data_IF_206401502294
#
_entry.id   IF_206401502294
#
_cell.length_a   1.000
_cell.length_b   1.000
_cell.length_c   1.000
_cell.angle_alpha   90.00
_cell.angle_beta   90.00
_cell.angle_gamma   90.00
#
_symmetry.space_group_name_H-M   'P 1'
#
loop_
_entity.id
_entity.type
_entity.pdbx_description
1 polymer ?
#
# COMPACT_ATOMS: atom_id res chain seq x y z
N UNK A 1 -20.05 17.85 4.01
CA UNK A 1 -19.25 17.65 5.44
C UNK A 1 -17.84 16.66 4.57
N UNK A 2 -16.95 17.12 5.11
CA UNK A 2 -15.50 16.55 4.01
C UNK A 2 -15.27 15.41 4.67
N UNK A 3 -14.67 14.07 3.94
CA UNK A 3 -14.30 12.82 4.52
C UNK A 3 -14.07 12.36 3.75
N UNK A 4 -13.70 10.91 4.12
CA UNK A 4 -13.53 9.58 2.64
C UNK A 4 -14.43 9.68 1.87
N UNK A 5 -14.28 9.70 0.67
CA UNK A 5 -15.28 8.87 -0.16
C UNK A 5 -14.89 7.59 -0.79
N UNK A 6 -13.58 7.35 -0.85
CA UNK A 6 -13.68 5.80 -1.42
C UNK A 6 -12.14 5.52 -0.55
N UNK A 7 -12.17 4.27 -0.60
CA UNK A 7 -10.83 3.51 -0.05
C UNK A 7 -10.13 2.52 -0.93
N UNK A 8 -9.11 2.62 -0.63
CA UNK A 8 -8.54 0.82 -1.03
C UNK A 8 -7.24 0.88 -0.35
N UNK A 9 -7.28 -0.83 -0.28
CA UNK A 9 -5.90 -1.32 0.49
C UNK A 9 -4.48 -2.14 0.20
N UNK A 10 -3.82 -2.13 -0.09
CA UNK A 10 -2.70 -3.48 -0.46
C UNK A 10 -1.77 -4.19 0.65
N UNK A 11 -2.19 -5.18 0.79
CA UNK A 11 -1.48 -6.06 1.63
C UNK A 11 -0.70 -7.10 0.76
N UNK A 12 0.55 -7.06 0.56
CA UNK A 12 1.59 -8.15 -0.25
C UNK A 12 1.06 -9.48 -0.39
N UNK A 13 1.31 -10.22 -0.81
CA UNK A 13 0.29 -11.49 -0.83
C UNK A 13 1.47 -12.77 -0.04
N UNK A 14 2.53 -12.04 -0.37
CA UNK A 14 3.88 -12.92 0.48
C UNK A 14 3.54 -13.15 2.00
N UNK A 15 4.25 -14.57 2.64
CA UNK A 15 3.93 -14.18 4.29
C UNK A 15 4.99 -14.71 4.41
N UNK A 16 5.69 -14.49 6.02
CA UNK A 16 6.78 -15.32 6.70
C UNK A 16 6.04 -15.69 7.59
N UNK A 17 5.78 -17.03 7.56
CA UNK A 17 5.15 -17.58 9.08
C UNK A 17 6.00 -17.52 10.23
N UNK A 18 5.98 -17.08 11.30
CA UNK A 18 6.59 -16.53 12.41
C UNK A 18 7.31 -18.10 12.67
N UNK A 19 7.12 -19.10 12.78
CA UNK A 19 7.89 -20.68 13.32
C UNK A 19 8.99 -20.59 12.41
N UNK A 20 9.28 -19.90 11.16
CA UNK A 20 10.32 -20.00 10.72
C UNK A 20 11.23 -19.21 11.08
N UNK A 21 11.09 -17.93 11.50
CA UNK A 21 11.98 -17.16 12.59
C UNK A 21 12.58 -17.59 13.20
N UNK A 22 11.59 -18.60 13.96
CA UNK A 22 12.38 -19.15 15.36
C UNK A 22 13.08 -21.11 14.55
N UNK A 23 13.23 -20.83 13.70
CA UNK A 23 14.07 -22.24 13.13
C UNK A 23 13.19 -23.16 13.24
N UNK A 24 11.87 -23.39 13.59
CA UNK A 24 10.70 -24.13 13.56
C UNK A 24 9.70 -24.37 11.93
N UNK A 25 9.48 -25.61 11.66
CA UNK A 25 8.62 -25.79 10.70
C UNK A 25 7.46 -24.92 10.57
N UNK A 26 6.84 -24.52 9.41
CA UNK A 26 5.90 -23.71 9.51
C UNK A 26 4.40 -24.29 9.77
N UNK A 27 3.42 -23.84 10.52
CA UNK A 27 2.08 -25.19 10.64
C UNK A 27 1.22 -24.01 9.60
N UNK A 28 0.67 -24.92 9.22
CA UNK A 28 -0.59 -24.59 8.66
C UNK A 28 -2.13 -23.60 9.41
N UNK A 29 -2.23 -22.45 8.69
CA UNK A 29 -3.13 -21.51 10.00
C UNK A 29 -2.09 -21.20 10.88
N UNK A 30 -1.15 -20.95 11.17
CA UNK A 30 0.01 -20.50 12.20
C UNK A 30 0.12 -18.97 11.58
N UNK A 31 0.72 -18.64 12.81
CA UNK A 31 0.90 -16.88 12.91
C UNK A 31 1.58 -16.49 11.65
N UNK A 32 1.41 -15.64 10.76
CA UNK A 32 2.42 -14.97 9.91
C UNK A 32 2.31 -13.83 9.80
N UNK A 33 3.13 -13.24 8.98
CA UNK A 33 3.06 -11.30 8.52
C UNK A 33 3.43 -11.33 7.27
N UNK A 34 2.68 -10.34 6.74
CA UNK A 34 3.03 -9.92 5.27
C UNK A 34 4.42 -9.14 5.24
N UNK A 35 4.89 -9.60 4.09
CA UNK A 35 6.24 -9.21 3.52
C UNK A 35 6.45 -8.71 2.33
N UNK A 36 6.68 -7.23 2.13
CA UNK A 36 7.20 -7.22 0.74
C UNK A 36 7.89 -7.98 0.32
N UNK A 37 7.73 -8.09 -1.04
CA UNK A 37 9.02 -9.26 -2.02
C UNK A 37 9.97 -8.58 -2.44
N UNK A 38 10.60 -9.13 -3.25
CA UNK A 38 12.16 -8.42 -3.74
C UNK A 38 11.83 -7.15 -4.78
N UNK A 39 10.78 -7.42 -5.23
CA UNK A 39 10.16 -5.97 -6.35
C UNK A 39 9.03 -5.33 -5.72
N UNK A 40 8.94 -5.50 -4.35
CA UNK A 40 7.83 -4.46 -3.80
C UNK A 40 8.84 -3.79 -2.40
N UNK A 41 8.18 -2.51 -3.11
CA UNK A 41 8.68 -1.31 -1.76
C UNK A 41 7.29 -0.28 -1.37
N UNK A 42 7.33 0.92 -0.48
CA UNK A 42 5.94 1.62 -0.32
C UNK A 42 5.65 2.29 -1.18
N UNK A 43 6.64 2.76 -2.53
CA UNK A 43 5.58 3.05 -3.65
C UNK A 43 5.28 2.11 -3.95
N UNK A 44 5.56 1.29 -4.89
CA UNK A 44 4.45 -0.26 -5.34
C UNK A 44 3.38 -0.14 -4.44
N UNK A 45 3.35 -0.28 -3.16
CA UNK A 45 1.94 -0.63 -2.18
C UNK A 45 1.02 0.33 -2.25
N UNK A 46 2.02 1.62 -2.59
CA UNK A 46 1.46 3.25 -2.31
C UNK A 46 0.17 2.81 -3.98
N UNK A 47 0.83 2.53 -5.08
CA UNK A 47 0.41 2.88 -6.30
C UNK A 47 -0.83 1.57 -6.18
N UNK A 48 -0.37 0.45 -5.71
CA UNK A 48 -1.75 -0.47 -5.49
C UNK A 48 -2.69 -0.74 -4.93
N UNK A 49 -2.81 0.21 -3.43
CA UNK A 49 -4.17 0.51 -2.51
C UNK A 49 -4.89 1.77 -3.57
N UNK A 50 -3.77 2.62 -4.16
CA UNK A 50 -4.19 3.75 -4.55
C UNK A 50 -5.28 3.48 -6.28
N UNK A 51 -4.97 2.18 -6.60
CA UNK A 51 -5.56 1.66 -7.99
C UNK A 51 -7.15 1.25 -7.29
N UNK A 52 -6.55 0.46 -6.77
CA UNK A 52 -8.03 -0.19 -6.10
C UNK A 52 -8.88 1.25 -5.53
N UNK A 53 -8.27 2.04 -4.67
CA UNK A 53 -9.11 3.10 -4.14
C UNK A 53 -9.89 4.17 -5.56
N UNK A 54 -9.67 4.35 -6.45
CA UNK A 54 -9.59 5.12 -7.58
C UNK A 54 -10.18 3.98 -8.84
N UNK A 55 -10.73 2.48 -8.00
CA UNK A 55 -11.02 1.89 -9.37
C UNK A 55 -12.87 2.89 -9.72
N UNK A 56 -13.44 2.64 -11.17
CA UNK A 56 -14.65 3.28 -11.43
C UNK A 56 -14.55 4.80 -10.69
N UNK A 57 -13.82 5.55 -10.73
CA UNK A 57 -13.57 7.12 -10.27
C UNK A 57 -12.78 7.86 -11.63
N UNK A 58 -13.10 9.19 -12.02
CA UNK A 58 -12.59 9.98 -12.95
C UNK A 58 -11.33 10.40 -12.11
N UNK A 59 -10.26 9.77 -12.62
CA UNK A 59 -8.62 10.86 -11.83
C UNK A 59 -8.43 12.07 -12.42
N UNK A 60 -9.21 12.52 -13.50
CA UNK A 60 -9.22 14.27 -13.84
C UNK A 60 -9.86 14.76 -12.85
N UNK A 61 -10.88 14.40 -11.61
CA UNK A 61 -11.16 15.47 -10.89
C UNK A 61 -10.11 15.80 -9.56
N UNK A 62 -8.84 14.74 -9.31
CA UNK A 62 -7.73 14.42 -7.90
C UNK A 62 -6.85 15.72 -8.37
N UNK A 63 -7.33 16.39 -7.33
CA UNK A 63 -6.31 17.63 -7.39
C UNK A 63 -4.72 17.94 -5.91
N UNK A 64 -5.23 16.98 -5.74
CA UNK A 64 -3.65 16.37 -4.80
C UNK A 64 -3.26 15.04 -4.48
N UNK A 65 -2.06 14.53 -4.32
CA UNK A 65 -2.00 13.19 -3.64
C UNK A 65 -0.91 13.53 -2.40
N UNK A 66 -1.32 12.85 -1.43
CA UNK A 66 -0.24 13.14 -0.47
C UNK A 66 0.47 11.46 0.27
N UNK A 67 1.46 11.28 0.22
CA UNK A 67 2.20 10.29 0.02
C UNK A 67 2.89 10.18 1.66
N UNK A 68 2.02 8.97 2.66
CA UNK A 68 2.42 9.19 4.12
C UNK A 68 3.31 7.62 4.21
N UNK A 69 4.75 7.64 4.24
CA UNK A 69 5.30 6.73 4.87
C UNK A 69 6.49 6.90 5.65
N UNK A 70 7.50 5.86 6.38
CA UNK A 70 8.43 6.11 7.33
C UNK A 70 9.72 5.82 6.51
N UNK A 71 9.82 4.52 5.22
CA UNK A 71 10.10 4.32 4.64
C UNK A 71 10.36 4.12 3.18
N UNK A 72 10.46 5.42 3.30
CA UNK A 72 10.29 6.04 1.83
C UNK A 72 11.63 5.79 0.80
N UNK A 73 11.53 4.90 -0.26
CA UNK A 73 12.20 4.64 -1.34
C UNK A 73 13.77 5.82 -1.64
N UNK A 74 13.32 7.07 -1.69
CA UNK A 74 13.77 8.65 -1.61
C UNK A 74 14.16 9.38 -0.51
N UNK A 75 14.72 9.80 -0.68
CA UNK A 75 14.95 11.20 0.96
C UNK A 75 14.77 12.23 -0.03
N UNK A 76 15.27 12.94 -1.14
CA UNK A 76 14.65 14.02 -1.89
C UNK A 76 13.86 13.83 -3.13
N UNK A 77 13.85 12.68 -3.80
CA UNK A 77 12.99 12.21 -4.55
C UNK A 77 11.34 12.37 -3.97
N UNK A 78 10.62 13.21 -4.56
CA UNK A 78 9.32 12.71 -3.81
C UNK A 78 8.57 11.19 -4.54
N UNK A 79 7.82 10.66 -3.21
CA UNK A 79 6.97 9.76 -3.87
C UNK A 79 5.57 10.18 -4.41
N UNK A 80 5.55 11.15 -3.81
CA UNK A 80 4.19 11.47 -4.21
C UNK A 80 3.95 11.46 -5.63
N UNK A 81 4.88 12.56 -5.87
CA UNK A 81 4.87 12.48 -7.69
C UNK A 81 4.77 11.58 -8.83
N UNK A 82 5.70 10.64 -8.05
CA UNK A 82 6.04 9.69 -8.97
C UNK A 82 4.69 8.48 -8.82
N UNK A 83 3.89 8.38 -7.63
CA UNK A 83 2.47 7.80 -7.71
C UNK A 83 1.59 8.03 -8.65
N UNK A 84 1.24 9.83 -8.32
CA UNK A 84 1.01 10.50 -9.29
C UNK A 84 0.70 10.24 -10.95
N UNK A 85 2.08 10.31 -11.23
CA UNK A 85 2.44 9.84 -12.31
C UNK A 85 1.85 8.28 -12.50
N UNK A 86 2.45 7.31 -11.70
CA UNK A 86 2.12 6.03 -12.08
C UNK A 86 0.38 5.94 -12.04
N UNK A 87 -0.42 6.76 -11.84
CA UNK A 87 -2.04 6.78 -11.81
C UNK A 87 -2.46 7.24 -13.02
N UNK A 88 -1.98 7.78 -13.42
CA UNK A 88 -1.99 8.68 -14.61
C UNK A 88 -2.85 9.60 -14.41
N UNK A 89 -2.63 10.80 -13.24
CA UNK A 89 -3.08 11.85 -12.57
C UNK A 89 -2.99 13.33 -14.23
N UNK A 90 -3.46 14.40 -13.53
CA UNK A 90 -3.20 15.11 -14.16
C UNK A 90 -1.85 16.20 -13.63
N UNK A 91 -1.44 16.76 -14.94
CA UNK A 91 -0.07 17.14 -14.16
C UNK A 91 -0.11 18.56 -13.62
N UNK A 92 -1.16 19.08 -12.81
CA UNK A 92 -1.24 20.06 -11.98
C UNK A 92 -1.98 20.02 -10.63
N UNK A 93 -2.15 18.58 -10.20
CA UNK A 93 -1.66 17.37 -8.89
C UNK A 93 -0.63 17.87 -8.18
N UNK A 94 -1.84 18.91 -6.59
CA UNK A 94 -0.34 18.72 -5.67
C UNK A 94 0.10 17.54 -5.45
N UNK A 95 1.12 18.01 -4.92
CA UNK A 95 1.83 16.34 -4.44
C UNK A 95 2.68 16.93 -3.04
N UNK A 96 2.67 16.21 -1.74
CA UNK A 96 3.59 16.06 -1.07
C UNK A 96 3.70 14.72 -0.09
N UNK A 97 5.06 14.35 0.61
CA UNK A 97 5.16 13.34 1.15
C UNK A 97 5.19 13.83 2.59
N UNK A 98 4.80 12.94 3.24
CA UNK A 98 4.81 13.07 5.10
C UNK A 98 5.49 11.60 5.49
N UNK A 99 6.17 12.37 6.82
CA UNK A 99 6.80 10.79 6.90
C UNK A 99 7.59 11.39 8.59
N UNK A 100 8.26 10.89 9.26
CA UNK A 100 9.04 10.94 10.62
C UNK A 100 8.04 10.69 11.39
N UNK A 101 7.29 9.97 11.64
CA UNK A 101 6.02 9.04 12.45
C UNK A 101 5.36 8.18 12.28
N UNK A 102 5.01 7.28 13.11
CA UNK A 102 4.00 6.35 12.67
C UNK A 102 2.48 6.77 12.58
N UNK A 103 2.46 7.88 12.86
CA UNK A 103 1.07 8.33 12.91
C UNK A 103 1.40 9.37 11.90
N UNK A 104 2.08 9.63 10.76
CA UNK A 104 1.93 10.07 9.82
C UNK A 104 0.67 9.68 8.69
N UNK A 105 0.67 8.41 8.50
CA UNK A 105 -0.68 8.18 7.75
C UNK A 105 -2.06 8.97 8.07
N UNK A 106 -2.28 8.79 9.31
CA UNK A 106 -3.39 9.44 10.16
C UNK A 106 -3.63 11.27 9.84
N UNK A 107 -2.44 11.88 10.57
CA UNK A 107 -1.98 12.79 10.06
C UNK A 107 -2.28 13.49 8.93
N UNK A 108 -1.81 12.56 7.77
CA UNK A 108 -1.97 12.93 6.13
C UNK A 108 -3.71 13.05 6.19
N UNK A 109 -4.34 11.69 6.44
CA UNK A 109 -5.15 11.98 6.40
C UNK A 109 -6.50 13.20 6.98
N UNK A 110 -5.95 13.48 8.39
CA UNK A 110 -6.71 14.78 8.83
C UNK A 110 -6.07 16.11 8.06
N UNK A 111 -5.05 16.27 7.82
CA UNK A 111 -4.78 17.60 6.84
C UNK A 111 -5.44 17.38 5.36
N UNK A 112 -5.25 16.16 4.77
CA UNK A 112 -6.44 16.39 3.39
C UNK A 112 -7.79 16.84 3.98
N UNK A 113 -7.98 16.19 5.22
CA UNK A 113 -9.60 16.85 5.21
C UNK A 113 -9.71 18.18 5.60
N UNK A 114 -8.97 18.59 6.29
CA UNK A 114 -9.08 19.89 6.73
C UNK A 114 -8.76 20.78 5.26
N UNK A 115 -7.81 20.47 4.68
CA UNK A 115 -7.44 21.03 3.39
C UNK A 115 -9.03 20.87 2.48
N UNK A 116 -9.68 20.13 2.44
CA UNK A 116 -11.07 19.76 1.79
C UNK A 116 -12.00 20.98 2.33
N UNK A 117 -12.45 20.57 3.63
CA UNK A 117 -13.18 21.44 4.63
C UNK A 117 -12.46 22.78 3.97
N UNK A 118 -11.37 23.31 3.98
CA UNK A 118 -11.47 24.62 3.89
C UNK A 118 -11.53 24.90 2.41
N UNK A 119 -11.99 23.99 1.28
CA UNK A 119 -12.43 24.35 0.12
C UNK A 119 -10.72 24.74 -0.29
N UNK A 120 -9.81 24.64 -0.11
CA UNK A 120 -8.52 24.39 -0.80
C UNK A 120 -7.87 23.52 -2.22
N UNK A 121 -8.59 22.64 -1.62
CA UNK A 121 -9.32 21.24 -2.76
C UNK A 121 -10.43 21.01 -2.78
N UNK A 122 -10.95 20.18 -3.59
CA UNK A 122 -11.84 19.04 -3.61
C UNK A 122 -11.65 17.90 -3.52
N UNK A 123 -11.00 17.34 -4.26
CA UNK A 123 -10.69 15.69 -4.33
C UNK A 123 -9.04 15.48 -3.72
N UNK A 124 -8.40 14.95 -2.99
CA UNK A 124 -7.20 14.39 -2.19
C UNK A 124 -7.08 13.23 -2.00
N UNK A 125 -6.08 12.25 -2.83
CA UNK A 125 -5.91 11.20 -2.54
C UNK A 125 -4.56 11.11 -1.50
N UNK A 126 -4.80 10.51 -0.06
CA UNK A 126 -4.01 9.99 0.77
C UNK A 126 -3.52 9.01 0.77
N UNK A 127 -2.26 8.41 0.69
CA UNK A 127 -1.87 6.84 0.58
C UNK A 127 -0.60 6.74 1.94
N UNK A 128 -1.10 5.91 2.86
CA UNK A 128 -0.08 5.39 3.52
C UNK A 128 0.37 4.15 3.48
N UNK A 129 1.92 4.21 3.10
CA UNK A 129 2.57 3.07 3.04
C UNK A 129 3.89 2.93 3.65
N UNK A 130 3.91 1.56 4.16
CA UNK A 130 5.02 1.38 4.56
C UNK A 130 5.92 -0.26 5.09
N UNK A 131 7.26 -0.43 4.44
CA UNK A 131 7.66 -1.56 5.11
C UNK A 131 8.65 -1.31 5.90
N UNK A 132 8.64 -1.31 6.76
CA UNK A 132 9.43 -1.22 7.81
C UNK A 132 10.14 -2.81 8.33
N UNK A 133 11.98 -2.21 8.47
CA UNK A 133 12.80 -3.74 8.05
C UNK A 133 12.90 -3.74 10.07
N UNK A 134 13.08 -4.98 10.64
CA UNK A 134 13.47 -5.10 12.04
C UNK A 134 14.75 -6.48 11.60
N UNK A 135 15.62 -6.19 12.66
CA UNK A 135 16.76 -7.10 12.71
C UNK A 135 16.62 -9.28 12.70
N UNK A 136 17.09 -9.37 11.73
CA UNK A 136 16.61 -10.82 11.51
C UNK A 136 16.50 -11.70 12.84
N UNK A 137 15.78 -12.64 13.38
CA UNK A 137 15.48 -13.31 14.63
C UNK A 137 15.15 -11.97 15.75
N UNK A 138 15.46 -10.96 15.45
CA UNK A 138 14.63 -10.33 16.58
C UNK A 138 13.27 -10.19 16.51
N UNK A 139 13.05 -9.73 18.44
CA UNK A 139 11.42 -9.53 18.79
C UNK A 139 10.88 -9.06 17.76
N UNK A 140 11.09 -7.98 17.58
CA UNK A 140 10.49 -6.68 16.38
C UNK A 140 10.32 -7.04 14.98
N UNK A 141 11.03 -8.09 14.73
CA UNK A 141 10.88 -8.89 13.37
C UNK A 141 9.31 -9.74 12.94
N UNK A 142 9.05 -10.46 14.30
CA UNK A 142 7.84 -11.20 14.60
C UNK A 142 6.84 -10.45 14.48
N UNK A 143 6.31 -9.25 14.94
CA UNK A 143 5.86 -8.26 15.16
C UNK A 143 5.41 -7.09 13.57
N UNK A 144 6.50 -6.61 13.15
CA UNK A 144 6.21 -6.33 11.87
C UNK A 144 5.57 -6.55 10.66
N UNK A 145 4.76 -5.49 9.69
CA UNK A 145 4.49 -5.97 8.99
C UNK A 145 4.59 -5.06 7.73
N UNK A 146 4.29 -5.24 6.43
CA UNK A 146 4.22 -4.50 5.49
C UNK A 146 3.07 -4.31 5.07
N UNK A 147 2.39 -3.23 4.61
CA UNK A 147 1.19 -2.79 3.70
C UNK A 147 0.79 -1.39 3.62
N UNK A 148 -0.21 -1.31 2.94
CA UNK A 148 -0.55 -0.05 2.22
C UNK A 148 -2.04 0.31 2.61
N UNK A 149 -2.61 1.10 2.69
CA UNK A 149 -4.13 2.06 2.80
C UNK A 149 -4.07 3.04 1.96
N UNK A 150 -5.17 3.37 0.90
CA UNK A 150 -5.41 4.25 0.59
C UNK A 150 -6.79 5.26 0.94
N UNK A 151 -7.38 6.57 0.62
CA UNK A 151 -7.99 7.09 0.98
C UNK A 151 -8.44 8.28 -0.27
N UNK A 152 -9.24 8.39 -1.10
CA UNK A 152 -10.14 9.41 -1.63
C UNK A 152 -10.66 10.37 -0.32
N UNK A 153 -10.14 11.35 0.01
CA UNK A 153 -11.41 12.58 0.43
C UNK A 153 -11.72 13.18 -0.04
N UNK A 154 -13.21 13.84 0.18
CA UNK A 154 -13.89 14.76 -0.71
C UNK A 154 -14.89 15.15 0.07
N UNK A 155 -16.03 16.80 -0.45
CA UNK A 155 -16.81 17.48 0.12
C UNK A 155 -17.96 16.20 -0.30
N UNK A 156 -17.76 15.83 -1.73
CA UNK A 156 -18.82 15.57 -2.53
C UNK A 156 -19.46 14.09 -1.96
N UNK A 157 -20.48 13.73 -1.85
CA UNK A 157 -20.69 12.02 -1.50
C UNK A 157 -19.36 11.31 -0.22
N UNK A 158 -19.29 11.83 0.76
CA UNK A 158 -18.35 11.22 1.43
C UNK A 158 -18.83 10.24 1.81
N UNK A 159 -18.43 9.01 2.19
CA UNK A 159 -18.61 7.17 2.80
C UNK A 159 -18.72 7.58 4.30
N UNK A 160 -17.63 8.54 4.86
CA UNK A 160 -17.28 8.76 6.18
C UNK A 160 -16.88 9.57 6.27
N UNK A 161 -17.60 10.90 7.15
CA UNK A 161 -17.67 12.31 7.41
C UNK A 161 -16.49 12.22 8.72
N UNK A 162 -15.51 13.02 9.01
CA UNK A 162 -14.96 13.35 9.83
C UNK A 162 -15.31 13.97 10.97
N UNK A 163 -15.74 13.51 12.37
CA UNK A 163 -16.86 14.32 13.27
C UNK A 163 -15.69 14.83 14.35
N UNK A 164 -14.85 14.36 14.32
CA UNK A 164 -13.92 15.05 15.63
C UNK A 164 -12.29 14.36 15.58
N UNK A 165 -11.45 15.26 15.87
CA UNK A 165 -9.92 14.40 16.08
C UNK A 165 -9.38 15.05 17.46
N UNK A 166 -8.52 14.50 18.05
CA UNK A 166 -7.73 15.10 19.26
C UNK A 166 -5.91 14.16 18.96
N UNK A 167 -5.22 14.88 19.39
CA UNK A 167 -3.56 14.17 19.15
C UNK A 167 -3.12 15.12 20.20
N UNK A 168 -2.15 14.09 20.68
CA UNK A 168 -0.94 14.08 22.28
C UNK A 168 0.03 14.11 21.68
N UNK A 169 1.18 15.10 21.94
CA UNK A 169 2.48 15.34 21.26
C UNK A 169 3.20 14.71 22.95
N UNK A 170 4.21 14.10 22.30
CA UNK A 170 4.82 13.26 23.55
C UNK A 170 6.41 13.03 22.64
N UNK A 171 7.41 13.37 23.82
CA UNK A 171 8.89 13.60 23.13
C UNK A 171 9.66 12.26 23.94
N UNK A 172 9.86 11.04 22.91
CA UNK A 172 10.29 10.01 23.80
C UNK A 172 10.88 9.12 22.82
N UNK A 173 12.06 8.62 23.51
CA UNK A 173 13.16 7.74 22.50
C UNK A 173 12.78 6.33 22.50
N UNK A 174 11.58 5.83 22.15
CA UNK A 174 11.26 4.30 22.04
C UNK A 174 11.82 3.68 21.14
N UNK A 175 10.71 3.75 20.05
CA UNK A 175 11.32 3.26 18.33
C UNK A 175 12.15 4.37 17.87
N UNK A 176 13.16 4.31 17.22
CA UNK A 176 13.71 5.40 16.21
C UNK A 176 14.62 4.65 15.48
N UNK A 177 14.60 5.01 14.06
CA UNK A 177 15.17 4.70 12.91
C UNK A 177 16.37 6.10 12.41
N UNK A 178 17.84 5.60 12.46
CA UNK A 178 18.22 6.72 11.57
C UNK A 178 18.51 6.79 9.97
N UNK A 179 19.34 8.21 9.42
CA UNK A 179 19.05 8.02 7.88
C UNK A 179 19.66 6.79 7.41
N UNK A 180 20.90 6.18 8.29
CA UNK A 180 21.38 5.45 7.37
C UNK A 180 21.10 3.59 8.37
N UNK A 181 20.23 3.74 9.03
CA UNK A 181 19.81 2.29 9.88
C UNK A 181 18.94 1.94 8.74
N UNK A 182 19.04 0.47 8.30
CA UNK A 182 18.12 -0.11 7.73
C UNK A 182 17.25 -0.99 8.74
N UNK A 183 17.31 -1.24 9.85
CA UNK A 183 16.33 -1.39 10.93
C UNK A 183 16.17 -0.76 12.24
N UNK A 184 14.65 -0.71 12.48
CA UNK A 184 14.08 -0.19 13.09
C UNK A 184 14.79 -0.38 14.45
N UNK A 185 15.27 0.88 15.21
CA UNK A 185 15.48 0.43 16.73
C UNK A 185 14.60 0.35 17.66
N UNK A 186 14.57 -0.41 18.62
CA UNK A 186 13.80 -0.06 19.94
C UNK A 186 14.68 -0.31 21.64
N UNK A 187 14.11 0.70 22.15
CA UNK A 187 14.76 0.81 23.88
C UNK A 187 13.92 -0.40 24.21
N UNK A 188 13.94 -0.65 26.17
CA UNK A 188 13.37 -1.80 26.29
C UNK A 188 12.05 -2.28 26.68
N UNK A 189 12.02 -3.08 26.09
CA UNK A 189 9.90 -3.72 25.65
C UNK A 189 9.17 -2.59 26.47
N UNK A 190 9.38 -2.58 27.95
CA UNK A 190 8.36 -2.60 29.38
C UNK A 190 8.45 -0.85 28.88
N UNK A 191 9.54 -0.15 29.05
CA UNK A 191 9.56 1.13 28.77
C UNK A 191 8.77 1.96 27.55
N UNK A 192 9.41 0.98 25.99
CA UNK A 192 8.34 1.04 25.12
C UNK A 192 6.55 1.47 25.13
N UNK A 193 6.26 0.19 25.83
CA UNK A 193 4.98 0.32 26.06
C UNK A 193 4.11 0.87 27.05
N UNK A 194 5.01 1.09 28.41
CA UNK A 194 4.86 1.68 29.71
C UNK A 194 4.24 3.34 29.94
N UNK A 195 5.68 4.01 29.29
CA UNK A 195 5.99 4.83 29.35
C UNK A 195 4.96 5.59 27.97
N UNK A 196 5.64 4.81 26.72
CA UNK A 196 5.54 5.69 25.41
C UNK A 196 3.88 5.04 25.25
N UNK A 197 3.77 3.95 24.12
CA UNK A 197 2.48 3.59 23.72
C UNK A 197 0.94 3.33 24.60
N UNK A 198 0.92 3.13 25.67
CA UNK A 198 -0.08 3.12 26.57
C UNK A 198 -0.74 4.34 26.92
N UNK A 199 0.32 5.19 27.73
CA UNK A 199 -0.34 6.46 28.11
C UNK A 199 -0.74 7.52 26.59
N UNK A 200 0.35 7.27 25.78
CA UNK A 200 0.17 8.60 24.95
C UNK A 200 -1.56 7.99 23.98
N UNK A 201 -1.27 6.72 23.79
CA UNK A 201 -3.24 6.26 23.15
C UNK A 201 -3.83 6.42 23.86
N UNK A 202 -3.98 5.94 25.06
CA UNK A 202 -5.10 6.06 26.17
C UNK A 202 -5.60 7.44 25.80
N UNK A 203 -4.48 8.68 26.16
CA UNK A 203 -4.71 9.85 26.20
C UNK A 203 -5.20 10.48 25.32
N UNK A 204 -5.23 10.09 24.39
CA UNK A 204 -5.83 10.52 22.72
C UNK A 204 -6.72 10.19 22.50
N UNK A 205 -7.39 8.97 22.98
CA UNK A 205 -8.69 8.55 22.76
C UNK A 205 -9.60 8.85 23.53
N UNK A 206 -9.10 9.11 25.10
CA UNK A 206 -9.93 9.72 26.21
C UNK A 206 -10.22 10.99 25.86
N UNK A 207 -9.22 11.63 25.32
CA UNK A 207 -9.35 13.47 25.09
C UNK A 207 -10.26 13.56 23.76
N UNK A 208 -10.42 12.24 22.90
CA UNK A 208 -11.29 12.74 21.85
C UNK A 208 -12.69 12.45 22.18
N UNK A 209 -12.97 11.32 23.30
CA UNK A 209 -13.85 11.12 23.87
C UNK A 209 -14.75 12.22 24.88
N UNK A 210 -14.18 12.85 25.67
CA UNK A 210 -14.13 13.72 26.36
C UNK A 210 -14.53 15.16 25.49
N UNK A 211 -13.69 15.64 24.54
CA UNK A 211 -14.23 16.59 23.34
C UNK A 211 -15.43 16.74 23.11
N UNK A 212 -15.90 15.50 22.74
CA UNK A 212 -17.18 15.18 22.35
C UNK A 212 -18.56 15.01 22.74
N UNK A 213 -17.89 14.97 24.35
CA UNK A 213 -19.07 14.10 25.15
C UNK A 213 -19.37 12.88 24.83
N UNK A 214 -18.75 12.02 24.41
CA UNK A 214 -18.69 10.52 23.81
C UNK A 214 -18.56 9.60 24.46
N UNK A 215 -18.95 8.53 24.98
CA UNK A 215 -18.88 7.17 25.66
C UNK A 215 -18.07 6.49 24.61
N UNK A 216 -17.33 5.58 24.91
CA UNK A 216 -16.54 4.76 23.73
C UNK A 216 -17.38 3.59 23.11
N UNK A 217 -18.28 3.33 23.87
CA UNK A 217 -19.78 2.62 24.20
C UNK A 217 -20.89 2.64 22.74
N UNK A 218 -20.18 3.98 21.93
CA UNK A 218 -21.11 4.45 21.18
C UNK A 218 -20.46 4.47 19.58
N UNK A 219 -19.38 3.49 19.69
CA UNK A 219 -18.68 3.57 18.12
C UNK A 219 -18.97 1.70 18.21
N UNK A 220 -19.27 2.04 17.13
CA UNK A 220 -19.42 0.32 15.95
C UNK A 220 -18.02 -0.03 15.99
N UNK A 221 -16.72 0.71 15.67
CA UNK A 221 -15.75 0.03 15.24
C UNK A 221 -14.58 0.98 16.03
N UNK A 222 -13.89 0.18 16.90
CA UNK A 222 -12.39 0.77 17.32
C UNK A 222 -11.13 -0.13 16.59
N UNK A 223 -10.83 0.76 16.07
CA UNK A 223 -9.13 0.57 15.15
C UNK A 223 -7.90 0.90 16.43
N UNK A 224 -7.39 0.16 16.71
CA UNK A 224 -6.11 0.83 17.92
C UNK A 224 -5.06 0.36 16.94
N UNK A 225 -4.33 1.08 16.37
CA UNK A 225 -2.67 0.70 16.26
C UNK A 225 -1.77 0.29 17.12
N UNK A 226 -1.37 -0.96 17.47
CA UNK A 226 -0.27 -1.56 18.44
C UNK A 226 1.22 -2.09 18.44
N UNK A 227 2.07 -2.04 19.19
CA UNK A 227 3.29 -2.13 18.67
C UNK A 227 3.39 -4.37 18.51
N UNK A 228 2.45 -4.80 19.36
CA UNK A 228 1.77 -6.15 19.39
C UNK A 228 0.70 -6.65 19.99
N UNK A 229 -0.02 -7.90 20.03
CA UNK A 229 -1.43 -8.61 20.21
C UNK A 229 -1.56 -8.10 21.85
N UNK A 230 -0.53 -8.25 22.78
CA UNK A 230 -0.52 -8.38 24.38
C UNK A 230 -0.72 -6.68 24.56
N UNK A 231 0.01 -5.66 23.72
CA UNK A 231 0.10 -4.51 24.36
C UNK A 231 -1.93 -3.74 23.68
N UNK A 232 -2.06 -4.18 22.45
CA UNK A 232 -3.22 -3.84 21.72
C UNK A 232 -4.35 -4.42 22.87
N UNK A 233 -4.60 -5.88 23.76
CA UNK A 233 -5.59 -6.23 24.38
C UNK A 233 -5.49 -5.52 25.84
N UNK A 234 -3.99 -5.24 26.01
CA UNK A 234 -4.03 -4.29 27.14
C UNK A 234 -4.57 -2.80 26.89
N UNK A 235 -4.57 -1.69 26.00
CA UNK A 235 -4.96 -0.91 25.68
C UNK A 235 -6.42 -0.67 25.50
N UNK A 236 -6.83 -1.83 24.39
CA UNK A 236 -8.73 -1.80 25.11
C UNK A 236 -9.17 -2.02 25.88
N UNK A 237 -8.53 -2.79 27.26
CA UNK A 237 -9.08 -2.87 28.78
C UNK A 237 -8.67 -1.69 29.04
N UNK A 238 -7.13 -0.67 29.49
CA UNK A 238 -7.75 0.56 29.76
C UNK A 238 -8.92 1.48 29.23
N UNK A 239 -9.32 1.23 27.91
CA UNK A 239 -10.45 2.02 27.69
C UNK A 239 -11.12 1.50 27.60
N UNK A 240 -11.76 0.21 28.52
CA UNK A 240 -12.93 -0.09 28.29
C UNK A 240 -14.16 -0.30 27.12
N UNK A 241 -13.08 -1.20 26.24
CA UNK A 241 -13.91 -1.11 24.79
C UNK A 241 -14.49 -3.19 25.17
N UNK A 242 -15.46 -2.86 24.45
CA UNK A 242 -16.16 -4.26 24.28
C UNK A 242 -15.49 -5.04 23.09
N UNK A 243 -15.20 -6.41 23.13
CA UNK A 243 -14.75 -7.25 22.50
C UNK A 243 -15.26 -6.75 20.87
N UNK A 244 -16.50 -6.86 20.61
CA UNK A 244 -17.03 -6.69 19.48
C UNK A 244 -17.01 -5.75 18.85
N UNK A 245 -16.57 -4.61 19.24
CA UNK A 245 -16.22 -3.08 19.05
C UNK A 245 -14.85 -2.84 18.60
N UNK A 246 -13.69 -3.67 18.56
CA UNK A 246 -12.55 -4.17 18.45
C UNK A 246 -12.65 -4.11 17.07
N UNK A 247 -11.52 -3.77 16.24
CA UNK A 247 -11.41 -4.36 14.83
C UNK A 247 -10.25 -5.36 15.41
N UNK A 248 -10.12 -6.51 14.47
CA UNK A 248 -9.11 -7.38 14.42
C UNK A 248 -7.66 -6.58 14.09
N UNK A 249 -6.85 -6.66 15.43
CA UNK A 249 -6.04 -5.86 14.94
C UNK A 249 -4.52 -6.38 14.28
N UNK A 250 -4.91 -7.58 13.00
CA UNK A 250 -4.39 -8.36 12.41
C UNK A 250 -2.85 -8.62 12.75
N UNK A 251 -2.41 -8.59 13.48
CA UNK A 251 -0.83 -9.29 14.03
C UNK A 251 -1.16 -10.30 13.98
N UNK A 252 -0.61 -10.98 13.70
CA UNK A 252 -0.09 -12.68 13.39
C UNK A 252 -0.70 -12.85 11.89
N UNK A 253 -1.56 -12.15 10.81
CA UNK A 253 -1.22 -12.52 9.95
C UNK A 253 -0.54 -11.32 8.57
N UNK A 254 -1.23 -10.03 9.30
CA UNK A 254 -0.34 -8.89 8.51
C UNK A 254 0.75 -8.59 9.25
N UNK A 255 0.57 -7.87 10.52
CA UNK A 255 1.71 -7.65 11.34
C UNK A 255 1.49 -6.27 11.85
N UNK A 256 2.54 -5.13 12.15
CA UNK A 256 2.46 -3.96 12.39
C UNK A 256 3.23 -3.40 10.96
N UNK A 257 1.79 -2.40 9.88
CA UNK A 257 2.23 -2.10 9.11
C UNK A 257 2.95 -0.51 9.14
N UNK A 258 3.67 -0.17 9.96
CA UNK A 258 4.31 1.14 9.98
C UNK A 258 2.67 2.68 10.27
N UNK A 259 3.35 3.44 9.26
CA UNK A 259 2.29 4.34 9.66
C UNK A 259 1.11 4.03 9.02
N UNK A 260 0.92 3.24 7.78
CA UNK A 260 -0.33 2.69 7.27
C UNK A 260 -0.66 1.43 8.07
N UNK A 261 -0.58 1.48 9.46
CA UNK A 261 -0.97 0.44 10.15
C UNK A 261 -2.44 0.79 10.96
N UNK A 262 -2.62 1.52 11.40
CA UNK A 262 -3.90 2.44 11.47
C UNK A 262 -4.91 2.34 10.58
N UNK A 263 -3.95 3.62 9.58
CA UNK A 263 -5.06 3.47 7.59
C UNK A 263 -5.84 2.05 7.60
N UNK A 264 -5.05 1.33 7.57
CA UNK A 264 -5.90 -0.39 7.16
C UNK A 264 -6.43 -0.80 7.87
N UNK A 265 -6.46 -0.78 9.58
CA UNK A 265 -7.40 -1.16 9.88
C UNK A 265 -8.97 -0.51 10.37
N UNK A 266 -8.76 1.15 9.34
CA UNK A 266 -9.82 1.85 8.99
C UNK A 266 -10.22 1.29 8.09
N UNK A 267 -9.97 0.88 7.11
CA UNK A 267 -10.20 0.12 5.78
C UNK A 267 -10.59 -0.72 5.65
N UNK A 268 -10.15 -1.54 6.72
CA UNK A 268 -10.58 -3.13 7.06
C UNK A 268 -12.16 -2.95 8.34
N UNK A 269 -12.65 -2.14 9.05
CA UNK A 269 -13.10 -1.38 9.54
C UNK A 269 -14.51 -0.89 8.55
N UNK A 270 -14.13 0.07 7.28
CA UNK A 270 -15.02 0.04 6.26
C UNK A 270 -15.85 -0.66 5.55
N UNK A 271 -14.66 -2.29 5.20
CA UNK A 271 -15.56 -3.11 4.75
C UNK A 271 -17.41 -3.74 4.87
N UNK A 272 -17.19 -3.69 6.75
CA UNK A 272 -18.45 -4.00 6.69
C UNK A 272 -19.13 -3.22 7.54
N UNK A 273 -19.17 -1.67 7.48
CA UNK A 273 -19.30 -0.38 7.64
C UNK A 273 -20.71 -0.21 7.11
N UNK A 274 -21.63 0.10 7.51
CA UNK A 274 -23.30 0.33 7.66
C UNK A 274 -23.59 1.71 8.02
N UNK A 275 -24.63 2.51 6.84
CA UNK A 275 -24.78 3.51 7.20
C UNK A 275 -25.27 4.15 8.56
N UNK A 276 -24.17 5.15 9.26
CA UNK A 276 -25.18 5.69 10.47
C UNK A 276 -23.68 5.22 11.78
N UNK A 277 -22.95 3.78 11.25
CA UNK A 277 -21.77 3.42 12.25
C UNK A 277 -20.78 4.05 12.25
N UNK A 278 -20.36 4.51 13.58
CA UNK A 278 -19.23 5.10 14.36
C UNK A 278 -18.69 4.78 14.32
N UNK A 279 -16.96 5.28 13.99
CA UNK A 279 -15.83 4.69 13.90
C UNK A 279 -14.56 5.34 14.32
N UNK A 280 -14.23 4.56 15.26
CA UNK A 280 -13.13 5.36 15.70
C UNK A 280 -11.83 4.77 15.22
N UNK A 281 -10.70 5.45 14.97
CA UNK A 281 -9.29 4.96 14.56
C UNK A 281 -8.07 5.72 15.40
N UNK A 282 -7.02 4.74 15.88
CA UNK A 282 -5.97 5.57 16.93
C UNK A 282 -4.64 5.15 16.25
N UNK A 283 -4.04 5.67 16.33
CA UNK A 283 -2.60 5.95 16.21
C UNK A 283 -1.38 6.37 16.63
N UNK A 284 -0.08 5.88 17.16
CA UNK A 284 0.57 5.93 18.05
C UNK A 284 2.08 6.38 17.10
N UNK A 285 2.97 7.26 17.85
CA UNK A 285 3.92 7.51 17.18
C UNK A 285 4.77 9.11 17.79
N UNK A 286 5.68 9.22 18.84
CA UNK A 286 6.03 10.36 19.41
C UNK A 286 4.65 10.98 20.02
N UNK A 287 3.35 10.73 20.78
CA UNK A 287 2.07 10.78 21.23
C UNK A 287 1.80 10.18 20.45
N UNK A 288 0.41 10.45 20.40
CA UNK A 288 -0.71 10.01 19.78
C UNK A 288 -1.48 10.32 18.95
N UNK A 289 -2.53 9.96 18.03
CA UNK A 289 -3.63 11.27 17.12
C UNK A 289 -4.82 9.36 16.81
N UNK A 290 -6.14 10.37 17.78
CA UNK A 290 -7.45 9.50 17.38
C UNK A 290 -8.26 10.64 16.33
N UNK A 291 -8.86 9.59 15.65
CA UNK A 291 -10.23 10.34 14.68
C UNK A 291 -11.34 9.46 14.92
N UNK A 292 -12.73 10.18 14.68
CA UNK A 292 -13.50 9.91 15.13
C UNK A 292 -14.60 10.07 13.48
N UNK A 293 -14.84 8.51 12.95
CA UNK A 293 -15.66 9.08 11.53
C UNK A 293 -17.10 8.47 11.85
N UNK A 294 -17.80 8.90 11.12
CA UNK A 294 -19.64 8.51 11.06
C UNK A 294 -19.87 8.47 9.74
N UNK A 295 -19.92 6.78 9.24
CA UNK A 295 -20.70 6.68 8.22
C UNK A 295 -21.86 7.25 7.28
N UNK A 296 -21.98 7.37 5.93
CA UNK A 296 -22.87 8.25 5.80
C UNK A 296 -23.88 7.53 4.35
N UNK A 297 -25.05 7.52 4.37
CA UNK A 297 -25.89 6.63 3.22
C UNK A 297 -25.02 6.41 2.18
N UNK A 298 -23.49 6.40 1.93
CA UNK A 298 -22.97 6.33 0.41
C UNK A 298 -22.28 5.57 0.79
N UNK A 299 -21.58 5.26 2.35
CA UNK A 299 -21.07 3.78 2.25
C UNK A 299 -21.53 2.69 1.93
N UNK A 300 -23.15 2.48 1.83
CA UNK A 300 -23.88 0.90 1.55
C UNK A 300 -23.98 1.51 -0.58
N UNK A 301 -24.00 2.08 -0.88
CA UNK A 301 -23.65 1.91 -2.54
C UNK A 301 -21.97 2.60 -2.48
N UNK A 302 -21.16 2.76 -1.95
CA UNK A 302 -19.64 2.12 -2.65
C UNK A 302 -19.26 0.95 -3.15
N UNK A 303 -18.97 0.63 -5.01
CA UNK A 303 -18.64 -0.69 -5.48
C UNK A 303 -17.58 -1.05 -4.71
N UNK A 304 -17.78 -2.70 -4.48
CA UNK A 304 -16.78 -3.29 -3.32
C UNK A 304 -15.41 -3.35 -4.08
N UNK A 305 -14.45 -2.63 -2.96
CA UNK A 305 -13.27 -2.19 -3.06
C UNK A 305 -12.05 -3.49 -2.76
N UNK A 306 -11.13 -3.59 -3.75
CA UNK A 306 -10.37 -4.13 -2.89
C UNK A 306 -9.64 -3.96 -1.56
N UNK A 307 -10.38 -4.46 -0.30
CA UNK A 307 -10.20 -4.38 0.96
C UNK A 307 -8.65 -4.93 1.14
N UNK A 308 -8.56 -4.99 2.82
CA UNK A 308 -7.90 -5.74 3.55
C UNK A 308 -8.38 -7.22 3.62
N UNK A 309 -9.26 -7.28 3.57
CA UNK A 309 -10.31 -9.01 3.52
C UNK A 309 -9.51 -9.80 2.44
N UNK A 310 -9.92 -8.95 1.12
CA UNK A 310 -9.52 -9.57 0.01
C UNK A 310 -7.97 -10.06 -0.09
N UNK A 311 -7.43 -9.64 0.48
CA UNK A 311 -5.61 -9.37 -0.11
C UNK A 311 -5.29 -10.16 1.35
N UNK A 312 -6.25 -10.38 2.48
CA UNK A 312 -5.55 -11.28 3.33
C UNK A 312 -5.73 -12.51 2.91
N UNK A 313 -7.14 -13.15 1.95
CA UNK A 313 -7.35 -14.26 1.86
C UNK A 313 -6.30 -14.99 -0.04
N UNK A 314 -5.74 -13.66 -0.10
CA UNK A 314 -4.85 -14.24 -1.25
C UNK A 314 -2.97 -14.34 -1.00
N UNK A 315 -2.72 -15.18 -0.33
CA UNK A 315 -1.60 -15.60 0.81
C UNK A 315 -0.76 -16.81 -0.04
N UNK A 316 0.82 -15.95 -0.31
CA UNK A 316 1.53 -17.03 -0.76
C UNK A 316 2.84 -17.57 0.62
N UNK A 317 2.44 -18.67 1.45
CA UNK A 317 3.72 -18.78 2.60
C UNK A 317 5.01 -18.96 1.96
N UNK A 318 5.65 -18.16 2.45
CA UNK A 318 7.45 -18.90 2.30
C UNK A 318 7.65 -20.16 2.73
N UNK A 319 8.81 -20.77 2.02
CA UNK A 319 8.75 -22.08 2.48
C UNK A 319 10.22 -22.34 3.23
N UNK A 320 10.93 -21.37 3.45
CA UNK A 320 12.15 -21.20 4.05
C UNK A 320 12.71 -19.62 4.62
N UNK A 321 12.85 -19.59 5.75
CA UNK A 321 13.78 -18.20 6.01
C UNK A 321 14.90 -17.87 5.55
N UNK A 322 15.59 -18.51 4.90
CA UNK A 322 16.70 -18.30 3.79
C UNK A 322 15.88 -17.66 2.98
N UNK A 323 14.77 -18.02 2.11
CA UNK A 323 14.61 -17.36 0.82
C UNK A 323 13.95 -16.14 1.59
N UNK A 324 13.41 -16.10 2.54
CA UNK A 324 13.62 -14.43 2.81
C UNK A 324 14.28 -13.47 3.13
N UNK A 325 15.22 -13.97 3.33
CA UNK A 325 16.96 -13.39 3.77
C UNK A 325 17.31 -12.88 2.97
N UNK A 326 17.05 -13.73 1.64
CA UNK A 326 17.36 -13.69 0.52
C UNK A 326 16.83 -12.30 -0.54
N UNK A 327 15.84 -12.40 -0.67
CA UNK A 327 14.47 -11.49 -1.21
C UNK A 327 14.42 -10.52 -0.50
N UNK A 328 15.01 -10.46 0.74
CA UNK A 328 15.42 -8.94 1.46
C UNK A 328 16.29 -8.49 1.49
N UNK A 329 17.71 -8.88 0.85
CA UNK A 329 18.60 -8.59 0.66
C UNK A 329 19.50 -8.66 2.19
N UNK A 330 18.96 -9.26 2.92
CA UNK A 330 19.77 -9.94 3.99
C UNK A 330 21.23 -10.20 4.28
N UNK A 331 21.19 -11.40 3.39
CA UNK A 331 22.91 -12.35 3.01
C UNK A 331 23.30 -11.71 2.47
N UNK A 332 24.87 -11.58 2.92
CA UNK A 332 26.09 -11.46 2.27
C UNK A 332 26.47 -12.25 0.74
N UNK A 333 26.55 -11.05 -0.13
CA UNK A 333 26.97 -11.85 -1.86
C UNK A 333 27.78 -10.94 -2.32
N UNK A 334 28.68 -11.90 -3.35
CA UNK A 334 29.62 -11.58 -3.93
C UNK A 334 29.95 -10.23 -5.08
N UNK A 335 28.59 -9.56 -5.13
CA UNK A 335 28.13 -8.60 -5.86
C UNK A 335 27.21 -7.70 -5.33
N UNK A 336 27.35 -6.43 -5.06
CA UNK A 336 26.13 -5.96 -5.39
C UNK A 336 25.17 -6.13 -6.05
N UNK A 337 23.92 -5.87 -5.96
CA UNK A 337 22.96 -5.89 -6.84
C UNK A 337 22.86 -4.90 -7.65
N UNK A 338 23.30 -3.53 -7.67
CA UNK A 338 23.01 -2.46 -7.81
C UNK A 338 23.96 -1.78 -9.27
N UNK A 339 25.19 -2.90 -9.59
CA UNK A 339 26.08 -2.76 -10.10
C UNK A 339 25.39 -2.83 -11.64
N UNK A 340 26.15 -1.20 -12.30
CA UNK A 340 26.15 -1.50 -13.68
C UNK A 340 25.73 0.22 -13.80
N UNK A 341 25.62 0.33 -15.27
CA UNK A 341 24.55 1.94 -15.83
C UNK A 341 23.15 1.90 -15.60
N UNK A 342 22.87 2.49 -14.60
CA UNK A 342 21.14 2.49 -14.59
C UNK A 342 20.16 3.17 -15.85
N UNK A 343 19.08 3.11 -15.24
CA UNK A 343 18.66 3.63 -16.50
C UNK A 343 18.58 5.55 -16.46
N UNK A 344 18.88 5.93 -17.71
CA UNK A 344 19.22 7.67 -18.23
C UNK A 344 18.61 8.22 -18.24
N UNK A 345 18.54 9.44 -16.97
CA UNK A 345 17.50 10.10 -16.42
C UNK A 345 16.72 10.83 -17.95
N UNK A 346 17.25 11.06 -19.02
CA UNK A 346 16.47 11.61 -19.94
C UNK A 346 15.89 10.81 -20.66
N UNK A 347 16.10 9.08 -20.83
CA UNK A 347 15.57 8.43 -21.46
C UNK A 347 14.32 7.97 -20.64
N UNK A 348 14.48 8.15 -19.12
CA UNK A 348 13.48 7.80 -18.46
C UNK A 348 12.42 9.22 -18.43
N UNK A 349 12.51 10.23 -18.76
CA UNK A 349 12.03 11.26 -18.65
C UNK A 349 11.21 11.48 -20.05
N UNK A 350 11.48 11.26 -21.08
CA UNK A 350 10.78 11.03 -22.07
C UNK A 350 10.09 10.02 -22.47
N UNK A 351 10.41 8.84 -21.68
CA UNK A 351 9.50 7.38 -21.71
C UNK A 351 8.14 7.00 -20.58
N UNK A 352 8.52 8.07 -19.71
CA UNK A 352 7.16 7.82 -18.23
C UNK A 352 6.32 8.14 -18.70
N UNK A 353 5.56 8.22 -19.93
CA UNK A 353 3.97 8.50 -19.58
C UNK A 353 3.98 6.48 -20.40
N UNK A 354 4.72 5.95 -20.96
CA UNK A 354 4.94 4.39 -21.85
C UNK A 354 5.30 3.66 -20.49
N UNK A 355 6.39 3.86 -19.55
CA UNK A 355 6.99 3.35 -18.08
C UNK A 355 6.11 3.15 -17.48
N UNK A 356 6.11 4.37 -16.61
CA UNK A 356 4.96 4.33 -15.18
C UNK A 356 3.40 4.74 -15.21
N UNK A 357 3.11 5.22 -16.52
CA UNK A 357 1.58 5.35 -16.20
C UNK A 357 0.71 3.93 -17.47
N UNK A 358 1.84 3.11 -17.75
CA UNK A 358 1.48 2.27 -18.82
C UNK A 358 0.45 2.73 -19.92
N UNK A 359 0.89 3.85 -20.74
CA UNK A 359 0.15 4.42 -21.86
C UNK A 359 0.62 4.00 -23.03
N UNK A 360 0.26 3.59 -23.39
CA UNK A 360 0.03 3.02 -24.79
C UNK A 360 -0.62 3.79 -26.54
N UNK A 361 -0.93 3.55 -27.39
CA UNK A 361 -1.26 4.74 -28.12
C UNK A 361 -2.21 3.81 -29.17
N UNK A 362 -3.68 4.59 -29.29
CA UNK A 362 -4.22 4.16 -30.37
C UNK A 362 -4.57 5.14 -31.13
N UNK A 363 -4.42 4.28 -32.32
CA UNK A 363 -4.26 4.86 -34.12
C UNK A 363 -6.17 5.45 -34.21
N UNK A 364 -5.81 6.96 -34.60
CA UNK A 364 -6.92 7.28 -35.05
C UNK A 364 -8.17 7.41 -36.24
N UNK A 365 -7.23 6.09 -37.43
CA UNK A 365 -7.71 5.89 -38.16
C UNK A 365 -8.77 4.09 -38.12
N UNK A 366 -7.93 3.47 -37.63
CA UNK A 366 -8.26 2.05 -37.13
C UNK A 366 -8.48 1.63 -36.35
N UNK A 367 -8.15 2.67 -35.45
CA UNK A 367 -8.34 2.23 -33.79
C UNK A 367 -7.67 0.52 -33.17
N UNK A 368 -6.61 0.38 -33.63
CA UNK A 368 -6.10 -0.07 -33.34
C UNK A 368 -4.99 0.69 -32.00
N UNK A 369 -4.83 -0.44 -30.63
CA UNK A 369 -3.82 -0.08 -29.72
C UNK A 369 -2.64 -0.90 -29.53
N UNK A 370 -1.79 0.15 -29.54
CA UNK A 370 -0.03 -0.55 -29.68
C UNK A 370 0.62 -0.22 -28.21
N UNK A 371 1.58 -1.10 -28.15
CA UNK A 371 2.71 -0.94 -27.13
C UNK A 371 3.50 -1.66 -27.41
N UNK A 372 4.84 -1.42 -27.81
CA UNK A 372 5.61 -0.08 -27.42
C UNK A 372 5.00 0.81 -28.36
N UNK A 373 5.26 2.27 -28.07
CA UNK A 373 4.48 3.64 -28.98
C UNK A 373 5.43 3.77 -30.60
N UNK A 374 4.89 3.55 -31.54
CA UNK A 374 5.05 3.63 -33.07
C UNK A 374 4.73 4.52 -33.16
N UNK A 375 5.65 5.31 -34.49
CA UNK A 375 5.29 6.24 -35.43
C UNK A 375 3.88 6.02 -36.50
N UNK A 376 4.19 4.48 -36.52
CA UNK A 376 3.52 3.99 -38.27
C UNK A 376 2.73 3.04 -37.21
N UNK A 377 1.30 3.06 -37.20
CA UNK A 377 0.06 1.95 -37.02
C UNK A 377 0.36 1.16 -37.77
N UNK A 378 0.83 -0.33 -37.16
CA UNK A 378 0.88 -1.00 -37.69
C UNK A 378 0.25 -2.68 -37.98
N UNK A 379 -0.88 -1.70 -38.59
CA UNK A 379 -2.60 -2.12 -38.66
C UNK A 379 -2.77 -1.61 -39.98
N UNK A 380 -2.71 -0.17 -40.33
CA UNK A 380 -3.19 0.85 -41.32
C UNK A 380 -2.40 1.75 -41.72
N UNK A 381 -1.44 1.44 -41.55
CA UNK A 381 0.17 2.06 -41.98
C UNK A 381 -0.22 3.94 -41.91
N UNK A 382 -1.42 4.18 -40.73
CA UNK A 382 -1.55 5.53 -40.69
C UNK A 382 -0.24 6.50 -39.89
N UNK A 383 0.32 7.47 -40.25
CA UNK A 383 1.53 7.98 -39.72
C UNK A 383 1.20 9.33 -38.66
N UNK A 384 1.86 9.16 -37.66
CA UNK A 384 1.54 10.17 -36.48
C UNK A 384 0.13 10.50 -35.96
N UNK A 385 -0.84 9.70 -36.11
CA UNK A 385 -2.11 9.97 -35.98
C UNK A 385 -2.89 8.68 -34.82
N UNK A 386 -2.29 8.92 -33.53
CA UNK A 386 -2.52 8.66 -32.37
C UNK A 386 -3.10 9.22 -31.22
N UNK A 387 -3.60 8.75 -30.30
CA UNK A 387 -4.41 9.24 -28.98
C UNK A 387 -3.37 8.41 -27.71
N UNK A 388 -3.61 8.82 -26.49
CA UNK A 388 -2.90 7.84 -25.73
C UNK A 388 -4.09 7.21 -24.93
N UNK A 389 -3.53 5.45 -25.12
CA UNK A 389 -4.46 4.62 -24.18
C UNK A 389 -3.95 4.19 -23.37
N UNK A 390 -4.35 4.55 -21.69
CA UNK A 390 -4.38 3.54 -20.77
C UNK A 390 -4.48 2.33 -20.83
N UNK A 391 -3.25 0.95 -19.97
CA UNK A 391 -3.29 -0.10 -20.44
C UNK A 391 -3.58 -0.20 -18.88
N UNK A 392 -2.92 -0.19 -17.93
CA UNK A 392 -2.62 0.15 -16.74
C UNK A 392 -3.80 -0.72 -15.79
N UNK A 393 -5.14 0.00 -16.32
CA UNK A 393 -6.41 -0.60 -15.55
C UNK A 393 -7.38 -1.94 -16.74
N UNK A 394 -6.67 -2.07 -17.63
CA UNK A 394 -7.06 -3.23 -18.50
C UNK A 394 -6.58 -4.86 -18.03
N UNK A 395 -7.39 -5.60 -18.86
CA UNK A 395 -7.28 -7.05 -18.38
C UNK A 395 -6.66 -7.76 -19.79
N UNK A 396 -5.52 -7.64 -19.56
CA UNK A 396 -4.45 -8.81 -20.57
C UNK A 396 -4.82 -10.33 -20.59
N UNK A 397 -4.31 -11.05 -21.72
CA UNK A 397 -3.94 -12.32 -21.79
C UNK A 397 -2.74 -12.71 -21.78
N UNK A 398 -1.94 -13.67 -21.64
CA UNK A 398 -0.60 -14.33 -21.93
C UNK A 398 -1.19 -15.10 -23.25
N UNK A 399 -0.12 -14.77 -24.32
CA UNK A 399 -0.17 -14.81 -25.51
C UNK A 399 1.09 -16.45 -25.60
N UNK A 400 2.33 -15.91 -24.82
CA UNK A 400 3.19 -16.82 -24.78
C UNK A 400 4.09 -16.75 -23.31
N UNK A 401 4.32 -17.77 -23.02
CA UNK A 401 5.50 -17.69 -21.71
C UNK A 401 6.75 -18.41 -21.84
N UNK A 402 8.06 -17.85 -20.79
CA UNK A 402 9.24 -18.64 -20.78
C UNK A 402 9.26 -18.57 -19.33
N UNK A 403 10.27 -19.68 -18.51
CA UNK A 403 10.76 -19.58 -17.63
C UNK A 403 12.29 -19.35 -17.61
N UNK A 404 12.72 -18.26 -16.95
CA UNK A 404 13.89 -18.00 -16.83
C UNK A 404 14.70 -18.25 -15.33
N UNK A 405 15.50 -19.13 -15.70
CA UNK A 405 16.47 -19.60 -14.74
C UNK A 405 17.69 -18.88 -14.16
N UNK A 406 18.37 -17.72 -15.30
CA UNK A 406 19.58 -16.97 -15.27
C UNK A 406 18.78 -15.72 -14.89
N UNK A 407 18.11 -15.02 -14.49
CA UNK A 407 17.47 -13.84 -14.25
C UNK A 407 17.54 -14.08 -12.48
N UNK A 408 18.29 -13.05 -12.34
CA UNK A 408 18.55 -12.99 -10.54
C UNK A 408 17.40 -12.58 -10.13
N UNK A 409 16.67 -13.35 -9.38
CA UNK A 409 15.60 -13.43 -8.36
C UNK A 409 15.90 -14.13 -7.07
N UNK A 410 15.26 -13.91 -6.00
CA UNK A 410 15.33 -15.14 -4.88
C UNK A 410 14.59 -16.41 -5.12
N UNK A 411 13.85 -16.38 -5.83
CA UNK A 411 12.81 -18.08 -6.04
C UNK A 411 13.36 -17.78 -7.44
N UNK A 412 14.06 -18.84 -8.67
CA UNK A 412 13.79 -18.98 -9.61
C UNK A 412 12.46 -19.63 -10.13
N UNK A 413 12.08 -20.17 -11.15
CA UNK A 413 12.33 -19.54 -12.43
C UNK A 413 11.67 -17.84 -12.29
N UNK A 414 12.19 -17.26 -12.75
CA UNK A 414 11.08 -15.58 -13.30
C UNK A 414 10.73 -16.31 -14.47
N UNK A 415 9.39 -15.64 -14.74
CA UNK A 415 8.31 -16.07 -15.59
C UNK A 415 8.31 -14.80 -16.24
N UNK A 416 8.45 -14.64 -17.33
CA UNK A 416 8.68 -14.22 -18.84
C UNK A 416 7.24 -14.24 -19.76
N UNK A 417 6.39 -13.23 -20.03
CA UNK A 417 5.38 -12.94 -20.68
C UNK A 417 5.44 -12.25 -21.85
N UNK A 418 4.59 -12.63 -23.07
CA UNK A 418 3.96 -11.99 -23.64
C UNK A 418 2.47 -11.28 -23.64
N UNK A 419 2.14 -10.32 -23.14
CA UNK A 419 1.01 -10.53 -22.45
C UNK A 419 0.42 -9.25 -23.91
N UNK A 420 -0.68 -9.64 -24.19
CA UNK A 420 -1.83 -9.10 -25.32
C UNK A 420 -2.88 -8.20 -24.20
N UNK A 421 -3.22 -7.31 -24.61
CA UNK A 421 -3.92 -6.21 -24.41
C UNK A 421 -4.62 -5.60 -25.28
N UNK A 422 -5.93 -5.55 -26.01
CA UNK A 422 -6.67 -5.25 -26.96
C UNK A 422 -5.94 -4.85 -28.64
N UNK A 423 -4.73 -5.85 -28.39
CA UNK A 423 -4.11 -5.88 -30.12
C UNK A 423 -2.65 -5.76 -29.41
N UNK A 424 -2.57 -4.64 -28.05
CA UNK A 424 -1.24 -4.66 -27.87
C UNK A 424 -0.47 -5.20 -27.16
N UNK A 425 1.05 -5.35 -27.46
CA UNK A 425 1.71 -6.57 -27.14
C UNK A 425 2.44 -6.12 -25.89
N UNK A 426 2.67 -6.48 -24.32
CA UNK A 426 3.99 -6.28 -23.74
C UNK A 426 4.73 -7.39 -23.42
N UNK A 427 5.81 -7.06 -23.26
CA UNK A 427 6.76 -8.50 -22.34
C UNK A 427 7.34 -7.91 -21.13
N UNK A 428 6.48 -8.98 -20.36
CA UNK A 428 5.87 -8.53 -18.78
C UNK A 428 6.62 -9.54 -18.28
N UNK A 429 6.96 -9.70 -16.95
CA UNK A 429 7.08 -10.40 -15.77
C UNK A 429 5.98 -10.67 -15.05
N UNK A 430 5.53 -12.05 -14.99
CA UNK A 430 4.09 -12.64 -14.38
C UNK A 430 4.83 -12.91 -12.86
N UNK A 431 3.86 -12.16 -12.06
CA UNK A 431 4.12 -12.54 -10.90
C UNK A 431 2.76 -13.10 -9.74
N UNK A 432 3.10 -13.08 -7.83
CA UNK A 432 2.04 -14.27 -7.60
C UNK A 432 1.36 -15.11 -8.36
N UNK A 433 1.91 -15.55 -8.71
CA UNK A 433 2.00 -17.71 -9.17
C UNK A 433 2.65 -18.21 -9.06
N UNK A 434 2.58 -19.67 -9.36
CA UNK A 434 3.57 -20.68 -9.68
C UNK A 434 3.80 -20.84 -10.74
N UNK A 435 4.49 -21.52 -11.24
CA UNK A 435 5.18 -22.07 -12.43
C UNK A 435 4.04 -23.14 -13.38
N UNK A 436 3.69 -23.74 -11.95
CA UNK A 436 2.58 -24.70 -12.77
C UNK A 436 1.79 -24.81 -13.37
N UNK A 437 0.81 -23.03 -13.08
CA UNK A 437 -0.23 -22.32 -12.72
C UNK A 437 -0.39 -22.06 -14.40
N UNK A 438 1.19 -21.81 -15.32
CA UNK A 438 0.97 -20.69 -16.26
C UNK A 438 0.47 -21.41 -17.33
N UNK A 439 -0.21 -20.71 -17.97
CA UNK A 439 -0.44 -21.31 -19.59
C UNK A 439 -1.12 -19.98 -20.61
N UNK A 440 -1.34 -20.33 -21.63
CA UNK A 440 -1.34 -19.26 -22.48
C UNK A 440 -3.05 -19.09 -22.82
N UNK A 441 -3.50 -18.17 -22.66
CA UNK A 441 -4.80 -17.59 -22.64
C UNK A 441 -4.96 -16.95 -21.42
N UNK A 442 -4.04 -16.88 -20.07
CA UNK A 442 -4.59 -16.86 -18.60
C UNK A 442 -4.68 -15.16 -18.63
N UNK A 443 -6.05 -14.96 -18.19
CA UNK A 443 -6.58 -13.42 -17.84
C UNK A 443 -5.19 -12.95 -17.32
N UNK A 444 -4.86 -11.45 -17.56
CA UNK A 444 -3.62 -11.09 -16.40
C UNK A 444 -4.33 -9.70 -16.16
N UNK A 445 -3.80 -8.87 -14.57
CA UNK A 445 -3.98 -7.87 -14.43
C UNK A 445 -2.94 -7.20 -14.32
N UNK A 446 -2.59 -5.92 -14.32
CA UNK A 446 -0.89 -4.67 -14.13
C UNK A 446 -1.19 -4.42 -12.39
N UNK A 447 0.28 -4.98 -11.97
CA UNK A 447 0.96 -4.64 -10.60
C UNK A 447 1.98 -3.80 -10.87
N UNK A 448 1.85 -2.44 -10.18
CA UNK A 448 3.15 -1.55 -10.20
C UNK A 448 4.24 -1.67 -9.09
N UNK A 449 5.58 -2.36 -9.99
CA UNK A 449 6.99 -3.03 -9.40
C UNK A 449 8.20 -2.11 -9.42
N UNK A 450 9.24 -2.49 -8.30
CA UNK A 450 10.56 -2.25 -8.57
C UNK A 450 11.32 -3.17 -9.57
N UNK A 451 11.85 -3.33 -10.21
CA UNK A 451 11.98 -3.34 -11.77
C UNK A 451 13.57 -4.46 -10.95
N UNK A 452 14.45 -3.22 -11.16
CA UNK A 452 15.66 -3.05 -10.73
C UNK A 452 15.97 -1.98 -10.00
N UNK A 453 17.53 -2.43 -9.58
CA UNK A 453 18.34 -1.21 -8.77
C UNK A 453 19.54 -0.29 -9.18
N UNK A 454 19.77 -1.13 -10.68
CA UNK A 454 20.93 -0.57 -11.16
C UNK A 454 20.76 1.17 -11.81
N UNK A 455 22.56 1.59 -11.17
CA UNK A 455 22.28 2.77 -11.03
C UNK A 455 22.20 3.31 -9.69
N UNK A 456 21.96 2.50 -8.38
CA UNK A 456 22.15 3.12 -7.30
C UNK A 456 20.66 3.70 -6.84
N UNK A 457 19.52 3.35 -7.76
CA UNK A 457 18.17 4.04 -7.28
C UNK A 457 17.17 2.88 -7.91
N UNK A 458 15.69 2.68 -7.29
CA UNK A 458 14.69 1.83 -7.83
C UNK A 458 14.53 2.43 -8.98
N UNK A 459 14.20 1.74 -9.95
CA UNK A 459 13.85 1.56 -11.21
C UNK A 459 12.02 0.73 -11.41
N UNK A 460 11.46 1.13 -11.85
CA UNK A 460 9.82 0.79 -11.68
C UNK A 460 9.46 0.48 -12.98
N UNK A 461 8.30 -0.70 -12.69
CA UNK A 461 7.67 -0.98 -14.26
C UNK A 461 6.18 -1.54 -13.84
N UNK A 462 5.58 -1.99 -14.97
CA UNK A 462 4.64 -3.04 -14.58
C UNK A 462 4.78 -4.35 -14.89
N UNK A 463 3.83 -4.97 -13.77
CA UNK A 463 4.88 -6.73 -14.09
C UNK A 463 2.98 -7.20 -14.00
N UNK A 464 3.19 -8.47 -14.87
CA UNK A 464 1.43 -8.62 -14.74
C UNK A 464 1.57 -10.13 -13.48
N UNK A 465 -0.04 -9.59 -13.15
CA UNK A 465 -0.29 -10.94 -11.93
C UNK A 465 -1.72 -11.43 -12.80
N UNK A 466 -2.07 -12.80 -12.23
CA UNK A 466 -3.34 -13.72 -12.59
C UNK A 466 -4.21 -12.72 -12.50
N UNK A 467 -5.07 -12.30 -13.00
CA UNK A 467 -6.30 -11.81 -12.70
C UNK A 467 -7.32 -12.70 -11.88
N UNK A 468 -7.26 -12.10 -10.63
CA UNK A 468 -8.59 -12.52 -10.25
C UNK A 468 -9.67 -13.22 -10.58
N UNK A 469 -10.45 -14.59 -11.22
CA UNK A 469 -11.87 -14.53 -11.05
C UNK A 469 -12.65 -14.12 -10.03
N UNK A 470 -13.36 -12.61 -10.91
CA UNK A 470 -14.30 -12.30 -10.03
C UNK A 470 -15.23 -13.31 -10.01
N UNK A 471 -15.36 -13.60 -8.72
CA UNK A 471 -16.02 -14.34 -7.99
C UNK A 471 -16.83 -12.80 -7.95
N UNK A 472 -18.25 -13.37 -8.91
CA UNK A 472 -19.32 -12.66 -8.45
C UNK A 472 -20.03 -12.48 -6.80
#
# INVERSE_FOLDING_TARGET
MAGIASYGAYVPPTRLPLALIGGRPAKDGGPEKAVAWNDEDAVTMAVAAALACLRGLDRGKVDGVVFASTSHPFQEKQGAALIAKALDLRRDVRTADQGGSLRAGTGALRAAIDAVAAGSARNVLVVASDCRMAAPGSPLEANLGDGAAAFLVSDENPIAALDGAHAVADEIVDLWRTREDRFVHSWEDRFVVQEGYLPSLCEAVSGLLAKRGDSAESFAKVCLQAPDRRSHGTAARKLSLAAGQLQDPLIGRLGNAGCAFAPLLLAAALEDARAGDRLLVASYGDGAEALAFTTTEHVDKLEPRRGVSWHLARRFAIPHYDLYLKARSLQTTEWESAAGPGLSATIHHRERDEDLALIGQQCNACGAIQFPNQRVCETCFAKDAFEPARLSDRIGRVVTYTFDFFFPTPDPPTIVTITEVDGARLHLQLVETKPELVKTGMPVAFTFRRIHEAGGRPNYHWKATPAAEETA
#
